data_IF_953128210382
#
_entry.id   IF_953128210382
#
_cell.length_a   1.000
_cell.length_b   1.000
_cell.length_c   1.000
_cell.angle_alpha   90.00
_cell.angle_beta   90.00
_cell.angle_gamma   90.00
#
_symmetry.space_group_name_H-M   'P 1'
#
loop_
_entity.id
_entity.type
_entity.pdbx_description
1 polymer ?
#
# COMPACT_ATOMS: atom_id res chain seq x y z
N UNK A 1 -20.47 -8.84 7.08
CA UNK A 1 -20.19 -8.52 5.79
C UNK A 1 -21.64 -6.79 5.43
N UNK A 2 -20.36 -6.21 6.17
CA UNK A 2 -21.40 -4.58 6.04
C UNK A 2 -21.09 -4.21 4.64
N UNK A 3 -22.70 -3.69 4.26
CA UNK A 3 -23.40 -3.11 3.14
C UNK A 3 -22.49 -1.41 3.41
N UNK A 4 -21.66 -1.06 2.72
CA UNK A 4 -21.66 0.10 2.52
C UNK A 4 -22.58 1.12 1.26
N UNK A 5 -23.87 1.63 1.83
CA UNK A 5 -24.46 2.68 0.93
C UNK A 5 -24.55 3.80 1.36
N UNK A 6 -23.43 4.35 0.06
CA UNK A 6 -23.39 5.83 0.46
C UNK A 6 -23.89 6.44 -0.53
N UNK A 7 -25.11 6.47 -0.91
CA UNK A 7 -26.03 7.36 -2.13
C UNK A 7 -25.96 8.55 -1.62
N UNK A 8 -24.87 9.63 -2.14
CA UNK A 8 -24.89 10.83 -2.18
C UNK A 8 -25.87 11.78 -2.77
N UNK A 9 -27.23 11.87 -2.11
CA UNK A 9 -28.18 12.89 -2.46
C UNK A 9 -27.44 14.26 -1.54
N UNK A 10 -27.52 14.95 -2.56
CA UNK A 10 -27.63 16.75 -2.34
C UNK A 10 -26.96 17.43 -3.53
N UNK A 11 -27.57 17.10 -4.97
CA UNK A 11 -27.02 18.24 -5.90
C UNK A 11 -27.97 18.92 -6.33
N UNK A 12 -28.73 18.85 -5.73
CA UNK A 12 -30.72 19.71 -6.09
C UNK A 12 -30.43 21.45 -5.63
N UNK A 13 -30.02 21.40 -4.59
CA UNK A 13 -30.74 22.86 -3.45
C UNK A 13 -29.92 23.52 -3.24
N UNK A 14 -28.45 23.68 -4.13
CA UNK A 14 -27.17 24.43 -4.06
C UNK A 14 -27.10 26.32 -3.73
N UNK A 15 -28.34 26.42 -4.57
CA UNK A 15 -28.79 28.13 -5.03
C UNK A 15 -29.93 28.20 -5.12
N UNK A 16 -30.62 29.22 -4.48
CA UNK A 16 -31.68 30.22 -4.88
C UNK A 16 -31.32 30.43 -5.83
N UNK A 17 -32.48 30.00 -7.14
CA UNK A 17 -32.21 30.86 -8.71
C UNK A 17 -33.28 31.56 -8.65
N UNK A 18 -33.02 32.78 -7.94
CA UNK A 18 -34.07 34.01 -7.70
C UNK A 18 -33.23 34.86 -9.54
N UNK A 19 -34.18 34.57 -10.41
CA UNK A 19 -33.59 35.02 -11.87
C UNK A 19 -33.98 36.61 -11.91
N UNK A 20 -32.84 37.57 -11.80
CA UNK A 20 -33.27 38.85 -12.30
C UNK A 20 -33.73 39.12 -13.63
N UNK A 21 -35.06 39.23 -13.72
CA UNK A 21 -35.74 39.70 -14.96
C UNK A 21 -34.96 40.93 -15.08
N UNK A 22 -34.49 41.56 -16.44
CA UNK A 22 -34.30 42.70 -16.96
C UNK A 22 -35.60 43.91 -16.42
N UNK A 23 -34.99 45.32 -15.76
CA UNK A 23 -36.25 45.81 -15.60
C UNK A 23 -37.52 46.01 -16.52
N UNK A 24 -38.54 46.03 -16.19
CA UNK A 24 -39.76 45.96 -17.63
C UNK A 24 -39.61 47.32 -18.15
N UNK A 25 -39.03 47.12 -19.03
CA UNK A 25 -38.80 48.12 -20.65
C UNK A 25 -40.45 48.40 -21.32
N UNK A 26 -40.98 49.01 -20.96
CA UNK A 26 -42.70 49.67 -21.75
C UNK A 26 -41.75 50.26 -23.11
N UNK A 27 -41.96 49.47 -24.01
CA UNK A 27 -40.98 49.88 -25.47
C UNK A 27 -42.75 50.63 -25.85
N UNK A 28 -42.11 51.96 -25.50
CA UNK A 28 -43.16 52.67 -26.73
C UNK A 28 -43.15 53.23 -27.97
N UNK A 29 -44.27 52.72 -28.69
CA UNK A 29 -43.89 53.00 -30.38
C UNK A 29 -43.50 54.58 -30.37
N UNK A 30 -42.97 53.97 -31.93
CA UNK A 30 -42.16 55.11 -32.67
C UNK A 30 -43.10 56.77 -32.95
N UNK A 31 -44.29 56.14 -33.04
CA UNK A 31 -45.33 57.09 -32.89
C UNK A 31 -45.66 58.05 -31.43
N UNK A 32 -45.50 57.22 -30.51
CA UNK A 32 -45.48 57.65 -29.32
C UNK A 32 -44.30 58.25 -28.75
N UNK A 33 -43.29 57.97 -28.98
CA UNK A 33 -42.19 58.55 -28.86
C UNK A 33 -42.08 59.94 -30.05
N UNK A 34 -42.80 60.21 -31.27
CA UNK A 34 -42.83 61.13 -31.99
C UNK A 34 -43.97 62.64 -31.53
N UNK A 35 -44.61 61.93 -30.85
CA UNK A 35 -45.69 62.87 -29.93
C UNK A 35 -45.12 63.39 -28.74
N UNK A 36 -43.57 62.87 -28.02
CA UNK A 36 -42.98 63.49 -26.70
C UNK A 36 -42.86 65.26 -27.24
N UNK A 37 -42.88 65.84 -25.86
CA UNK A 37 -42.45 67.23 -25.78
C UNK A 37 -41.09 66.91 -25.54
N UNK A 38 -40.00 67.86 -25.87
CA UNK A 38 -38.74 67.78 -25.33
C UNK A 38 -38.00 67.25 -23.95
N UNK A 39 -39.07 67.91 -23.00
CA UNK A 39 -38.79 67.89 -21.69
C UNK A 39 -39.13 66.42 -21.45
N UNK A 40 -40.41 65.77 -21.60
CA UNK A 40 -40.58 64.22 -21.46
C UNK A 40 -39.67 63.49 -21.90
N UNK A 41 -39.23 63.57 -23.51
CA UNK A 41 -38.11 62.93 -23.73
C UNK A 41 -36.74 62.76 -22.95
N UNK A 42 -36.19 63.86 -22.72
CA UNK A 42 -35.13 63.83 -22.12
C UNK A 42 -35.45 63.35 -20.44
N UNK A 43 -36.31 63.40 -20.16
CA UNK A 43 -36.90 62.75 -18.70
C UNK A 43 -36.87 61.00 -18.93
N UNK A 44 -37.59 60.81 -20.18
CA UNK A 44 -37.50 59.66 -20.34
C UNK A 44 -36.48 58.69 -20.21
N UNK A 45 -35.57 59.65 -21.40
CA UNK A 45 -33.97 58.94 -21.82
C UNK A 45 -33.29 59.00 -20.65
N UNK A 46 -33.41 60.04 -19.25
CA UNK A 46 -32.38 59.99 -18.53
C UNK A 46 -32.93 58.92 -17.10
N UNK A 47 -34.49 58.49 -17.08
CA UNK A 47 -34.61 57.66 -16.40
C UNK A 47 -34.41 55.98 -17.08
N UNK A 48 -34.89 55.87 -18.38
CA UNK A 48 -33.93 54.58 -18.90
C UNK A 48 -32.66 54.01 -18.58
N UNK A 49 -31.71 55.23 -18.85
CA UNK A 49 -30.20 55.32 -18.62
C UNK A 49 -29.82 54.72 -16.86
N UNK A 50 -30.32 55.92 -16.01
CA UNK A 50 -30.66 55.53 -14.56
C UNK A 50 -31.01 53.82 -14.78
N UNK A 51 -32.31 53.39 -14.44
CA UNK A 51 -32.74 51.91 -14.71
C UNK A 51 -31.44 51.09 -15.28
N UNK A 52 -30.90 51.34 -16.60
CA UNK A 52 -29.97 50.47 -16.84
C UNK A 52 -28.67 50.94 -16.05
N UNK A 53 -28.12 51.51 -15.66
CA UNK A 53 -27.26 51.79 -14.72
C UNK A 53 -27.74 50.72 -13.00
N UNK A 54 -28.85 51.61 -12.56
CA UNK A 54 -28.56 50.49 -11.34
C UNK A 54 -28.87 49.02 -11.48
N UNK A 55 -29.60 48.50 -12.45
CA UNK A 55 -29.48 47.10 -12.73
C UNK A 55 -28.17 47.08 -12.90
N UNK A 56 -27.14 47.33 -13.81
CA UNK A 56 -25.66 46.64 -13.45
C UNK A 56 -25.52 46.99 -12.63
N UNK A 57 -25.34 47.81 -11.74
CA UNK A 57 -24.54 47.71 -10.25
C UNK A 57 -25.23 46.42 -9.27
N UNK A 58 -26.52 46.43 -9.55
CA UNK A 58 -27.44 45.54 -8.49
C UNK A 58 -26.62 43.52 -9.27
N UNK A 59 -26.65 43.74 -10.46
CA UNK A 59 -25.97 42.32 -11.14
C UNK A 59 -24.40 41.91 -10.73
N UNK A 60 -23.57 43.16 -10.34
CA UNK A 60 -22.38 43.20 -10.28
C UNK A 60 -22.22 42.90 -8.52
N UNK A 61 -22.65 43.41 -7.73
CA UNK A 61 -22.99 43.36 -6.40
C UNK A 61 -23.73 41.67 -6.22
N UNK A 62 -24.40 41.28 -6.71
CA UNK A 62 -24.71 39.87 -6.27
C UNK A 62 -23.81 38.66 -7.33
N UNK A 63 -23.07 39.05 -8.64
CA UNK A 63 -22.29 38.30 -9.15
C UNK A 63 -21.20 38.59 -8.04
N UNK A 64 -20.98 39.30 -7.09
CA UNK A 64 -19.60 39.36 -6.11
C UNK A 64 -20.19 38.44 -5.04
N UNK A 65 -21.42 38.92 -4.36
CA UNK A 65 -22.07 37.97 -3.35
C UNK A 65 -21.55 36.24 -3.74
N UNK A 66 -22.30 36.01 -4.55
CA UNK A 66 -21.86 34.41 -5.19
C UNK A 66 -20.74 34.28 -5.75
N UNK A 67 -20.01 34.66 -5.89
CA UNK A 67 -18.32 34.59 -6.07
C UNK A 67 -17.80 34.10 -4.99
N UNK A 68 -18.12 35.26 -4.08
CA UNK A 68 -17.68 35.02 -2.71
C UNK A 68 -17.98 34.03 -1.74
N UNK A 69 -19.04 33.32 -1.90
CA UNK A 69 -20.18 32.50 -1.27
C UNK A 69 -19.50 30.88 -1.71
N UNK A 70 -19.32 30.86 -2.65
CA UNK A 70 -18.73 30.06 -3.81
C UNK A 70 -17.04 29.49 -3.23
N UNK A 71 -16.46 30.65 -3.60
CA UNK A 71 -15.26 30.73 -2.75
C UNK A 71 -14.75 30.07 -1.87
N UNK A 72 -15.65 30.59 -0.45
CA UNK A 72 -15.88 29.93 0.97
C UNK A 72 -16.49 28.73 0.92
N UNK A 73 -17.28 28.56 0.11
CA UNK A 73 -17.77 26.63 0.17
C UNK A 73 -16.73 26.17 -0.43
N UNK A 74 -16.14 26.60 -1.15
CA UNK A 74 -15.05 25.75 -1.77
C UNK A 74 -13.80 25.09 -0.89
N UNK A 75 -13.46 26.58 -0.12
CA UNK A 75 -12.29 26.68 0.93
C UNK A 75 -12.98 26.11 2.26
N UNK A 76 -13.84 26.15 2.49
CA UNK A 76 -14.28 25.33 3.72
C UNK A 76 -14.54 24.18 3.41
N UNK A 77 -14.97 23.10 2.08
CA UNK A 77 -14.79 21.64 1.89
C UNK A 77 -13.73 21.29 1.67
N UNK A 78 -12.93 21.81 1.19
CA UNK A 78 -10.93 21.39 1.07
C UNK A 78 -10.75 21.52 2.09
N UNK A 79 -10.85 22.45 3.64
CA UNK A 79 -9.70 22.71 4.77
C UNK A 79 -10.50 20.96 5.27
N UNK A 80 -12.01 21.06 5.47
CA UNK A 80 -12.30 19.44 5.77
C UNK A 80 -11.63 18.59 5.23
N UNK A 81 -11.81 18.45 3.96
CA UNK A 81 -11.21 16.91 3.34
C UNK A 81 -9.50 16.75 3.63
N UNK A 82 -9.00 17.78 3.89
CA UNK A 82 -7.87 18.00 3.96
C UNK A 82 -7.46 17.53 5.44
N UNK A 83 -8.63 17.92 6.29
CA UNK A 83 -7.99 17.62 7.89
C UNK A 83 -8.64 16.24 7.93
N UNK A 84 -9.70 15.24 7.35
CA UNK A 84 -9.62 14.60 7.21
C UNK A 84 -8.66 13.34 7.08
N UNK A 85 -8.14 13.87 5.99
CA UNK A 85 -7.05 13.41 5.29
C UNK A 85 -6.16 12.78 6.15
N UNK A 86 -5.62 14.30 7.18
CA UNK A 86 -4.84 14.01 7.66
C UNK A 86 -4.60 13.35 9.06
N UNK A 87 -5.88 12.97 9.29
CA UNK A 87 -6.47 12.35 10.82
C UNK A 87 -5.96 10.88 10.36
N UNK A 88 -6.13 10.41 8.77
CA UNK A 88 -6.22 8.95 8.38
C UNK A 88 -4.86 8.82 7.74
N UNK A 89 -4.23 9.82 7.40
CA UNK A 89 -2.80 9.57 7.43
C UNK A 89 -1.95 9.29 8.57
N UNK A 90 -2.17 9.96 9.70
CA UNK A 90 -1.41 9.73 11.23
C UNK A 90 -1.86 8.36 11.60
N UNK A 91 -3.00 7.33 11.33
CA UNK A 91 -3.36 6.58 11.64
C UNK A 91 -2.72 5.61 10.95
N UNK A 92 -2.40 5.62 9.63
CA UNK A 92 -1.70 4.74 8.51
C UNK A 92 -0.27 4.69 8.67
N UNK A 93 0.35 6.00 9.62
CA UNK A 93 1.93 6.03 10.05
C UNK A 93 1.96 5.53 11.54
N UNK A 94 0.66 5.49 12.25
CA UNK A 94 0.94 4.83 13.81
C UNK A 94 1.09 3.28 13.66
N UNK A 95 0.25 2.80 12.27
CA UNK A 95 -0.32 1.59 12.02
C UNK A 95 0.95 0.81 11.49
N UNK A 96 1.97 1.38 10.74
CA UNK A 96 3.23 1.63 10.04
C UNK A 96 4.02 0.86 10.93
N UNK A 97 4.28 2.00 12.20
CA UNK A 97 5.42 2.26 13.48
C UNK A 97 5.28 0.77 14.05
N UNK A 98 3.73 0.24 13.97
CA UNK A 98 3.48 -0.90 15.05
C UNK A 98 4.38 -1.62 14.40
N UNK A 99 3.68 -2.07 13.07
CA UNK A 99 3.94 -3.30 11.83
C UNK A 99 5.05 -3.44 12.18
N UNK A 100 5.92 -2.21 11.76
CA UNK A 100 7.76 -2.29 11.65
C UNK A 100 8.47 -2.53 13.19
N UNK A 101 7.72 -2.65 14.24
CA UNK A 101 8.27 -2.64 15.51
C UNK A 101 8.44 -4.45 15.84
N UNK A 102 6.80 -5.01 15.26
CA UNK A 102 6.49 -5.97 15.07
C UNK A 102 7.41 -7.52 14.22
N UNK A 103 7.40 -6.77 13.22
CA UNK A 103 8.74 -7.05 12.52
C UNK A 103 10.07 -7.29 13.11
N UNK A 104 10.60 -6.43 13.48
CA UNK A 104 12.51 -6.57 14.61
C UNK A 104 11.89 -7.65 15.05
N UNK A 105 10.58 -7.41 16.06
CA UNK A 105 10.41 -8.59 17.01
C UNK A 105 10.38 -9.63 16.99
N UNK A 106 9.97 -10.13 15.91
CA UNK A 106 9.66 -11.57 14.91
C UNK A 106 11.40 -11.69 14.47
N UNK A 107 11.78 -10.82 13.73
CA UNK A 107 13.14 -11.35 12.94
C UNK A 107 14.21 -11.70 14.42
N UNK A 108 14.32 -10.87 15.48
CA UNK A 108 14.99 -11.26 16.73
C UNK A 108 14.78 -12.95 17.00
N UNK A 109 13.48 -13.13 16.77
CA UNK A 109 12.97 -14.21 17.34
C UNK A 109 12.89 -15.73 16.46
N UNK A 110 13.09 -14.83 15.08
CA UNK A 110 13.72 -15.89 14.49
C UNK A 110 15.30 -16.36 14.43
N UNK A 111 15.90 -15.39 14.05
CA UNK A 111 17.37 -15.88 14.60
C UNK A 111 17.91 -16.30 15.65
N UNK A 112 17.05 -16.00 16.82
CA UNK A 112 16.97 -16.81 18.04
C UNK A 112 17.11 -18.61 17.51
N UNK A 113 15.86 -18.79 16.98
CA UNK A 113 15.03 -20.04 16.76
C UNK A 113 16.32 -20.66 15.69
N UNK A 114 16.69 -19.86 14.80
CA UNK A 114 17.89 -20.86 13.85
C UNK A 114 19.24 -20.77 14.40
N UNK A 115 19.55 -20.12 15.57
CA UNK A 115 20.66 -20.47 16.23
C UNK A 115 20.67 -21.43 16.83
N UNK A 116 19.67 -21.44 17.89
CA UNK A 116 19.19 -22.62 18.96
C UNK A 116 19.32 -23.88 17.73
N UNK A 117 18.44 -24.21 16.79
CA UNK A 117 17.97 -24.96 15.32
C UNK A 117 19.72 -25.29 14.97
N UNK A 118 20.76 -24.65 14.79
CA UNK A 118 21.79 -24.95 14.66
C UNK A 118 22.95 -25.64 15.21
N UNK A 119 22.81 -24.89 17.16
CA UNK A 119 23.16 -25.66 17.75
C UNK A 119 22.58 -26.87 18.34
N UNK A 120 21.66 -27.03 18.04
CA UNK A 120 20.98 -28.72 18.58
C UNK A 120 21.82 -29.26 16.99
N UNK A 121 21.38 -29.02 16.22
CA UNK A 121 22.14 -29.83 15.06
C UNK A 121 23.83 -30.63 14.80
N UNK A 122 24.21 -29.24 15.54
CA UNK A 122 25.96 -29.32 15.79
C UNK A 122 26.40 -30.33 17.01
N UNK A 123 25.40 -30.24 18.26
CA UNK A 123 25.05 -31.28 19.15
C UNK A 123 25.10 -32.66 18.68
N UNK A 124 24.04 -32.87 17.87
CA UNK A 124 23.57 -34.04 17.27
C UNK A 124 24.74 -34.61 16.68
N UNK A 125 25.38 -34.15 15.71
CA UNK A 125 26.48 -34.26 14.66
C UNK A 125 27.61 -34.45 15.44
N UNK A 126 27.94 -33.86 16.75
CA UNK A 126 29.44 -33.87 17.24
C UNK A 126 29.43 -35.15 17.74
N UNK A 127 29.09 -36.45 17.71
CA UNK A 127 29.12 -37.86 17.76
C UNK A 127 29.47 -38.35 16.64
N UNK A 128 29.09 -37.95 15.52
CA UNK A 128 28.62 -38.73 14.16
C UNK A 128 30.09 -38.80 13.45
N UNK A 129 30.66 -39.79 13.42
CA UNK A 129 31.78 -40.25 12.37
C UNK A 129 31.38 -40.69 10.94
N UNK A 130 32.03 -39.81 10.31
CA UNK A 130 32.03 -39.88 8.36
C UNK A 130 33.42 -40.95 8.10
N UNK A 131 33.08 -42.29 7.57
CA UNK A 131 33.40 -42.92 6.96
C UNK A 131 33.38 -42.56 5.21
N UNK A 132 34.74 -42.32 4.80
CA UNK A 132 34.69 -42.08 3.25
C UNK A 132 35.69 -42.89 2.34
N UNK A 133 35.11 -43.58 1.39
CA UNK A 133 35.47 -44.11 0.34
C UNK A 133 35.47 -46.10 1.02
N UNK A 134 34.58 -46.08 1.27
CA UNK A 134 34.41 -47.88 1.47
C UNK A 134 33.51 -48.37 -0.02
N UNK A 135 34.75 -49.13 -0.31
CA UNK A 135 34.21 -49.71 -1.69
C UNK A 135 33.18 -50.66 -1.54
N UNK A 136 32.10 -50.69 -2.44
CA UNK A 136 30.87 -51.92 -2.49
C UNK A 136 30.09 -52.20 -1.35
N UNK A 137 29.96 -50.97 -0.34
CA UNK A 137 28.90 -51.41 0.67
C UNK A 137 27.37 -51.23 0.64
N UNK A 138 26.50 -51.89 0.76
CA UNK A 138 24.94 -51.95 0.67
C UNK A 138 24.01 -51.93 1.87
N UNK A 139 24.91 -51.46 2.86
CA UNK A 139 24.12 -50.58 4.45
C UNK A 139 23.28 -51.71 5.31
N UNK A 140 23.84 -52.97 5.44
CA UNK A 140 23.29 -53.76 6.14
C UNK A 140 23.64 -53.60 7.73
N UNK A 141 23.24 -52.55 8.80
CA UNK A 141 23.73 -52.49 10.14
C UNK A 141 24.94 -53.56 10.48
N UNK A 142 25.02 -55.01 10.51
CA UNK A 142 26.24 -55.46 11.32
C UNK A 142 27.49 -55.82 10.25
N UNK A 143 27.12 -55.27 8.66
CA UNK A 143 28.43 -55.36 8.35
C UNK A 143 29.46 -53.83 8.57
N UNK A 144 28.57 -52.44 9.07
CA UNK A 144 28.77 -51.69 9.40
C UNK A 144 29.54 -51.88 10.82
N UNK A 145 29.36 -52.72 11.65
CA UNK A 145 29.66 -53.20 12.96
C UNK A 145 31.17 -53.72 12.76
N UNK A 146 30.80 -54.26 12.05
CA UNK A 146 32.46 -55.48 11.76
C UNK A 146 32.73 -54.58 11.22
N UNK A 147 33.10 -53.65 10.14
CA UNK A 147 33.76 -52.71 9.01
C UNK A 147 34.14 -51.91 10.33
N UNK A 148 33.57 -51.49 11.04
CA UNK A 148 34.08 -50.22 12.16
C UNK A 148 35.31 -50.65 12.93
N UNK A 149 34.76 -52.13 13.49
CA UNK A 149 35.78 -52.79 14.64
C UNK A 149 36.70 -53.01 13.84
N UNK A 150 37.09 -53.67 12.34
CA UNK A 150 38.03 -53.99 11.42
C UNK A 150 38.83 -52.59 11.31
N UNK A 151 38.54 -51.62 10.87
CA UNK A 151 38.92 -50.24 10.70
C UNK A 151 40.05 -49.87 12.53
N UNK A 152 39.37 -49.78 13.64
CA UNK A 152 40.18 -49.38 14.56
C UNK A 152 41.02 -50.72 15.00
N UNK A 153 40.77 -52.10 14.84
CA UNK A 153 41.77 -53.25 15.57
C UNK A 153 43.11 -52.99 14.44
N UNK A 154 42.84 -52.25 13.21
CA UNK A 154 44.06 -51.98 12.29
C UNK A 154 44.27 -50.89 12.24
N UNK A 155 44.16 -49.79 12.32
CA UNK A 155 44.68 -48.07 12.95
C UNK A 155 45.12 -47.91 14.26
N UNK A 156 43.89 -48.47 14.98
CA UNK A 156 44.01 -48.05 16.89
C UNK A 156 44.16 -49.55 17.42
N UNK A 157 45.19 -49.94 17.42
CA UNK A 157 45.06 -51.14 18.46
C UNK A 157 45.18 -51.20 19.80
N UNK A 158 45.58 -49.98 20.10
CA UNK A 158 44.96 -49.26 21.50
C UNK A 158 43.80 -49.09 22.24
N UNK A 159 43.03 -48.59 21.51
CA UNK A 159 41.68 -48.18 21.45
C UNK A 159 40.84 -49.46 21.40
N UNK A 160 41.25 -50.57 20.48
CA UNK A 160 40.70 -52.19 20.55
C UNK A 160 41.17 -52.73 21.60
N UNK A 161 41.66 -52.84 22.45
CA UNK A 161 42.21 -53.61 23.82
C UNK A 161 41.53 -52.81 25.25
N UNK A 162 40.85 -51.76 25.31
CA UNK A 162 40.53 -50.94 26.40
C UNK A 162 38.85 -50.62 26.37
N UNK A 163 38.63 -50.46 25.25
CA UNK A 163 36.89 -49.92 25.02
C UNK A 163 36.00 -51.25 24.92
N UNK A 164 35.35 -51.11 25.32
CA UNK A 164 33.50 -51.97 25.37
C UNK A 164 32.64 -50.88 24.28
N UNK A 165 32.71 -50.12 23.12
CA UNK A 165 31.84 -49.73 22.38
C UNK A 165 30.47 -49.85 22.69
N UNK A 166 29.91 -48.73 23.49
CA UNK A 166 28.32 -48.80 23.53
C UNK A 166 27.87 -48.46 22.09
N UNK A 167 26.77 -49.67 22.04
CA UNK A 167 26.21 -50.04 20.99
C UNK A 167 26.09 -48.45 19.88
N UNK A 168 26.39 -48.65 18.77
CA UNK A 168 26.11 -47.18 18.19
C UNK A 168 24.54 -47.35 17.71
N UNK A 169 24.03 -46.19 18.12
CA UNK A 169 22.45 -45.86 18.22
C UNK A 169 21.78 -45.87 16.89
N UNK A 170 22.82 -45.60 15.74
CA UNK A 170 22.07 -45.31 14.00
C UNK A 170 23.30 -45.93 13.34
N UNK A 171 23.11 -46.42 12.16
CA UNK A 171 23.47 -46.46 11.01
C UNK A 171 23.85 -46.82 9.46
N UNK A 172 23.48 -45.38 8.85
CA UNK A 172 22.90 -45.15 7.95
C UNK A 172 23.64 -44.96 6.71
N UNK A 173 23.31 -45.08 5.23
CA UNK A 173 24.75 -44.16 4.34
C UNK A 173 24.24 -42.62 4.06
N UNK A 174 25.00 -41.97 3.95
CA UNK A 174 24.11 -40.61 3.58
C UNK A 174 23.75 -40.89 1.99
N UNK A 175 22.63 -40.34 1.45
CA UNK A 175 22.22 -40.10 0.28
C UNK A 175 23.14 -39.45 -0.39
N UNK A 176 23.59 -40.38 -1.46
CA UNK A 176 24.15 -39.19 -2.60
C UNK A 176 23.91 -38.28 -3.11
N UNK A 177 24.32 -36.66 -2.74
CA UNK A 177 23.73 -36.06 -3.47
C UNK A 177 24.28 -36.00 -5.06
N UNK A 178 23.21 -36.06 -5.64
CA UNK A 178 22.50 -35.72 -7.42
C UNK A 178 23.14 -34.16 -7.77
N UNK A 179 24.65 -33.81 -7.95
CA UNK A 179 24.62 -32.07 -8.35
C UNK A 179 23.52 -32.40 -9.68
N UNK A 180 22.26 -31.73 -9.68
CA UNK A 180 21.95 -31.31 -11.13
C UNK A 180 22.27 -30.06 -11.72
N UNK A 181 23.20 -29.84 -12.62
CA UNK A 181 23.65 -28.61 -13.01
C UNK A 181 22.42 -27.77 -13.56
N UNK A 182 21.56 -27.08 -13.05
CA UNK A 182 20.63 -26.08 -13.66
C UNK A 182 21.23 -25.10 -13.96
N UNK A 183 21.27 -25.21 -15.72
CA UNK A 183 22.18 -24.68 -16.19
C UNK A 183 20.99 -23.35 -16.41
N UNK A 184 21.52 -22.23 -15.93
CA UNK A 184 21.09 -20.61 -16.21
C UNK A 184 21.16 -20.78 -17.66
N UNK A 185 20.09 -21.13 -18.36
CA UNK A 185 19.78 -20.46 -19.62
C UNK A 185 18.60 -19.42 -20.09
N UNK A 186 19.25 -18.36 -20.25
CA UNK A 186 19.08 -17.12 -21.00
C UNK A 186 17.74 -16.58 -20.66
N UNK A 187 16.98 -16.08 -19.96
CA UNK A 187 16.60 -14.23 -20.46
C UNK A 187 17.06 -13.36 -20.57
N UNK A 188 17.41 -13.23 -22.15
CA UNK A 188 17.70 -12.08 -23.21
C UNK A 188 17.09 -12.72 -24.19
N UNK A 189 15.76 -12.02 -24.44
CA UNK A 189 14.88 -12.10 -25.93
C UNK A 189 15.06 -10.44 -25.81
N UNK A 190 15.91 -9.69 -27.05
CA UNK A 190 15.63 -8.84 -27.21
C UNK A 190 14.44 -8.24 -28.28
N UNK A 191 13.56 -7.16 -27.85
CA UNK A 191 12.81 -6.18 -29.09
C UNK A 191 13.40 -7.15 -30.56
N UNK A 192 12.13 -7.25 -31.30
CA UNK A 192 11.71 -7.36 -31.94
C UNK A 192 10.15 -7.32 -32.57
#
# INVERSE_FOLDING_TARGET
MGGWGGGGETGKDMFPTEQISPPGLILLSDQEIANLSDAQFKTLVIRKLTELVDFGHNLDERMQVTIKEMQEDIWRRANSERKESESQNNTVDQKEDRINQAGKHDEIRIQKIEEKLKSIQDTFKRSNIRIIGVPGWEGEKQQIEHLFEQIIKENFPILAKGTVFQDCSEKLREPQRSWTQEETHQGTSSLH
#
